data_IF_514619048798
#
_entry.id   IF_514619048798
#
_cell.length_a   1.000
_cell.length_b   1.000
_cell.length_c   1.000
_cell.angle_alpha   90.00
_cell.angle_beta   90.00
_cell.angle_gamma   90.00
#
_symmetry.space_group_name_H-M   'P 1'
#
loop_
_entity.id
_entity.type
_entity.pdbx_description
1 polymer ?
#
# COMPACT_ATOMS: atom_id res chain seq x y z
N UNK A 1 -12.93 -27.51 25.73
CA UNK A 1 -13.48 -26.37 24.75
C UNK A 1 -13.02 -25.58 24.68
N UNK A 2 -12.41 -24.29 25.80
CA UNK A 2 -11.32 -23.40 25.48
C UNK A 2 -10.08 -23.45 24.91
N UNK A 3 -9.83 -24.67 24.42
CA UNK A 3 -8.28 -24.48 23.56
C UNK A 3 -8.65 -24.46 22.41
N UNK A 4 -9.45 -24.84 22.02
CA UNK A 4 -10.25 -24.96 21.14
C UNK A 4 -10.44 -23.62 20.15
N UNK A 5 -10.97 -22.90 20.86
CA UNK A 5 -11.48 -21.42 21.01
C UNK A 5 -10.43 -21.00 20.83
N UNK A 6 -9.13 -20.79 21.52
CA UNK A 6 -8.18 -19.75 21.58
C UNK A 6 -7.16 -20.25 20.82
N UNK A 7 -6.96 -21.39 19.91
CA UNK A 7 -6.49 -21.66 18.52
C UNK A 7 -7.14 -21.52 17.07
N UNK A 8 -8.43 -21.10 17.02
CA UNK A 8 -9.28 -20.66 16.12
C UNK A 8 -9.17 -19.05 16.14
N UNK A 9 -9.08 -18.14 17.54
CA UNK A 9 -8.72 -17.08 17.29
C UNK A 9 -7.29 -16.94 17.19
N UNK A 10 -6.26 -17.32 17.51
CA UNK A 10 -4.94 -17.44 16.39
C UNK A 10 -5.06 -17.25 15.50
N UNK A 11 -5.38 -18.43 15.04
CA UNK A 11 -5.35 -18.81 13.55
C UNK A 11 -5.88 -17.39 12.31
N UNK A 12 -7.08 -17.07 13.44
CA UNK A 12 -7.74 -15.78 12.24
C UNK A 12 -7.20 -14.71 12.38
N UNK A 13 -6.44 -14.11 13.61
CA UNK A 13 -5.74 -13.30 13.47
C UNK A 13 -4.41 -13.61 12.65
N UNK A 14 -3.88 -14.93 12.98
CA UNK A 14 -2.58 -14.87 11.66
C UNK A 14 -2.80 -14.27 10.11
N UNK A 15 -3.90 -14.99 9.80
CA UNK A 15 -4.96 -15.44 8.99
C UNK A 15 -5.07 -14.11 8.16
N UNK A 16 -5.77 -12.84 9.29
CA UNK A 16 -5.69 -11.52 9.16
C UNK A 16 -4.62 -10.90 8.73
N UNK A 17 -3.81 -11.32 9.78
CA UNK A 17 -2.89 -10.20 9.29
C UNK A 17 -1.97 -10.39 7.59
N UNK A 18 -1.79 -12.06 7.53
CA UNK A 18 -0.92 -12.62 6.42
C UNK A 18 -2.06 -11.58 4.97
N UNK A 19 -3.18 -11.97 5.28
CA UNK A 19 -4.41 -11.27 4.15
C UNK A 19 -4.17 -9.76 4.05
N UNK A 20 -3.73 -8.93 5.17
CA UNK A 20 -3.58 -7.59 5.01
C UNK A 20 -1.68 -7.09 4.24
N UNK A 21 -0.80 -8.11 5.12
CA UNK A 21 0.44 -7.86 4.01
C UNK A 21 0.37 -8.24 2.39
N UNK A 22 -0.55 -9.48 1.71
CA UNK A 22 -0.72 -9.53 0.88
C UNK A 22 -1.33 -8.11 0.26
N UNK A 23 -2.13 -7.82 0.68
CA UNK A 23 -2.84 -6.28 0.10
C UNK A 23 -1.55 -5.32 -0.40
N UNK A 24 -0.48 -5.08 0.85
CA UNK A 24 0.37 -4.40 0.80
C UNK A 24 1.21 -4.77 -0.92
N UNK A 25 1.30 -6.14 -1.06
CA UNK A 25 2.51 -6.56 -1.95
C UNK A 25 1.62 -6.35 -3.32
N UNK A 26 -0.08 -6.73 -3.42
CA UNK A 26 -0.74 -6.59 -4.46
C UNK A 26 -0.70 -5.10 -4.90
N UNK A 27 -1.16 -3.71 -4.17
CA UNK A 27 -0.52 -2.43 -4.25
C UNK A 27 0.67 -1.97 -5.06
N UNK A 28 1.60 -2.64 -4.44
CA UNK A 28 3.36 -2.86 -5.31
C UNK A 28 3.41 -3.32 -6.27
N UNK A 29 2.82 -4.40 -6.43
CA UNK A 29 2.97 -5.01 -7.69
C UNK A 29 2.21 -4.41 -8.78
N UNK A 30 1.04 -3.68 -8.80
CA UNK A 30 0.85 -2.90 -9.50
C UNK A 30 0.59 -1.66 -9.92
N UNK A 31 1.33 -1.25 -8.70
CA UNK A 31 2.61 0.05 -9.00
C UNK A 31 4.25 -0.12 -9.96
N UNK A 32 4.65 -1.61 -9.70
CA UNK A 32 5.25 -1.86 -10.24
C UNK A 32 5.16 -1.84 -12.11
N UNK A 33 4.13 -3.09 -12.11
CA UNK A 33 3.61 -3.24 -13.43
C UNK A 33 2.58 -1.93 -14.18
N UNK A 34 2.46 -0.80 -13.74
CA UNK A 34 2.51 0.14 -14.37
C UNK A 34 3.27 1.21 -14.65
N UNK A 35 4.43 1.07 -14.12
CA UNK A 35 5.73 1.86 -14.38
C UNK A 35 5.83 3.11 -13.60
N UNK A 36 4.88 2.93 -12.76
CA UNK A 36 5.21 4.18 -11.53
C UNK A 36 6.38 3.60 -11.08
N UNK A 37 7.90 3.94 -11.43
CA UNK A 37 8.75 3.90 -10.48
C UNK A 37 8.45 4.54 -8.79
N UNK A 38 7.73 3.83 -7.95
CA UNK A 38 7.74 3.60 -6.41
C UNK A 38 8.52 2.31 -6.01
N UNK A 39 9.44 1.95 -5.24
CA UNK A 39 10.31 0.75 -4.82
C UNK A 39 9.13 0.76 -3.44
N UNK A 40 9.20 -0.59 -3.54
CA UNK A 40 8.56 -1.43 -2.04
C UNK A 40 9.12 -0.32 -0.68
N UNK A 41 10.11 -0.04 -0.83
CA UNK A 41 10.66 0.64 0.66
C UNK A 41 10.10 2.14 0.48
N UNK A 42 9.97 2.74 -0.82
CA UNK A 42 9.04 4.37 -0.51
C UNK A 42 7.66 3.95 0.02
N UNK A 43 7.25 2.97 -0.30
CA UNK A 43 5.57 2.59 -0.02
C UNK A 43 5.73 2.63 1.53
N UNK A 44 7.05 1.53 1.89
CA UNK A 44 7.03 1.12 3.57
C UNK A 44 7.66 2.45 4.07
N UNK A 45 8.33 3.06 3.83
CA UNK A 45 8.91 4.78 4.59
C UNK A 45 7.60 5.70 4.05
N UNK A 46 6.37 5.82 3.26
CA UNK A 46 5.20 6.64 3.64
C UNK A 46 4.29 6.29 4.55
N UNK A 47 4.32 4.96 4.83
CA UNK A 47 2.94 3.95 5.73
C UNK A 47 3.77 4.39 7.06
N UNK A 48 5.27 4.52 7.18
CA UNK A 48 6.12 4.60 8.32
C UNK A 48 5.98 6.80 8.95
N UNK A 49 5.68 7.32 7.77
CA UNK A 49 5.40 8.90 7.69
C UNK A 49 3.63 9.07 7.92
N UNK A 50 3.04 7.71 8.40
CA UNK A 50 1.31 7.97 8.50
C UNK A 50 0.60 8.60 7.24
N UNK A 51 1.70 8.23 5.82
CA UNK A 51 0.46 9.05 4.52
C UNK A 51 -0.15 7.67 4.04
N UNK A 52 -1.48 7.98 3.65
CA UNK A 52 -2.28 6.97 3.02
C UNK A 52 -1.14 6.39 1.55
N UNK A 53 -0.63 4.87 1.69
CA UNK A 53 0.33 4.98 0.61
C UNK A 53 -0.99 4.29 -0.92
N UNK A 54 -1.98 3.83 -0.05
CA UNK A 54 -2.88 3.46 -1.43
C UNK A 54 -3.22 4.34 -2.23
N UNK A 55 -3.81 5.56 -1.32
CA UNK A 55 -4.41 6.91 -2.62
C UNK A 55 -3.54 6.92 -2.96
N UNK A 56 -1.83 7.18 -3.07
CA UNK A 56 -0.63 7.94 -3.31
C UNK A 56 -0.42 7.05 -4.46
N UNK A 57 -0.04 5.48 -4.72
CA UNK A 57 0.05 4.59 -5.59
C UNK A 57 -1.20 5.00 -6.30
N UNK A 58 -2.39 5.11 -6.02
CA UNK A 58 -3.99 5.31 -7.02
C UNK A 58 -3.39 6.80 -7.85
N UNK A 59 -3.35 7.60 -7.49
CA UNK A 59 -2.77 9.17 -7.66
C UNK A 59 -1.85 8.70 -8.73
N UNK A 60 -0.73 8.20 -8.39
CA UNK A 60 0.07 8.17 -9.61
C UNK A 60 0.48 7.04 -10.80
N UNK A 61 -0.22 6.08 -10.80
CA UNK A 61 -0.97 5.27 -11.36
C UNK A 61 -1.81 5.72 -12.49
N UNK A 62 -2.61 6.53 -12.40
CA UNK A 62 -3.56 7.55 -12.88
C UNK A 62 -2.60 9.16 -13.77
N UNK A 63 -1.67 9.63 -12.97
CA UNK A 63 -0.59 10.17 -14.05
C UNK A 63 -0.13 9.61 -14.81
N UNK A 64 0.63 8.64 -14.58
CA UNK A 64 1.24 7.93 -15.78
C UNK A 64 0.31 7.30 -16.71
N UNK A 65 -0.94 7.00 -16.41
CA UNK A 65 -1.75 6.17 -17.56
C UNK A 65 -2.28 8.13 -17.90
N UNK A 66 -2.67 9.28 -17.68
CA UNK A 66 -2.38 10.32 -18.47
C UNK A 66 -1.63 10.99 -19.18
N UNK A 67 -0.40 10.32 -18.77
CA UNK A 67 0.24 10.53 -19.73
C UNK A 67 1.55 12.03 -18.77
N UNK A 68 1.39 12.26 -17.56
CA UNK A 68 2.06 13.55 -16.54
C UNK A 68 3.02 12.52 -15.71
N UNK A 69 3.74 11.62 -16.34
CA UNK A 69 4.93 10.33 -15.83
C UNK A 69 5.80 11.34 -14.67
N UNK A 70 6.15 12.25 -14.93
CA UNK A 70 6.82 13.53 -14.13
C UNK A 70 6.25 13.85 -12.66
N UNK A 71 5.17 13.11 -12.32
CA UNK A 71 4.47 13.50 -10.82
C UNK A 71 5.28 12.86 -9.61
N UNK A 72 6.12 13.96 -8.91
CA UNK A 72 6.58 13.63 -7.50
C UNK A 72 6.00 13.45 -6.59
N UNK A 73 5.69 12.12 -5.72
CA UNK A 73 5.61 11.33 -4.82
C UNK A 73 5.17 13.01 -3.30
N UNK A 74 5.76 13.59 -3.60
CA UNK A 74 5.82 14.49 -2.50
C UNK A 74 4.78 15.72 -3.07
N UNK A 75 4.44 16.13 -4.94
CA UNK A 75 3.43 16.75 -4.68
C UNK A 75 1.94 16.28 -4.87
N UNK A 76 1.76 15.19 -4.51
CA UNK A 76 0.90 14.30 -4.36
C UNK A 76 0.38 14.30 -2.74
N UNK A 77 1.54 13.84 -2.01
CA UNK A 77 1.60 14.08 -0.73
C UNK A 77 0.86 15.63 -0.26
N UNK A 78 1.80 16.39 -0.85
CA UNK A 78 0.99 18.11 -0.44
C UNK A 78 -0.48 18.12 -0.95
N UNK A 79 -0.67 17.88 -2.10
CA UNK A 79 -2.49 17.79 -2.53
C UNK A 79 -3.37 16.98 -1.33
N UNK A 80 -2.54 15.76 -0.41
CA UNK A 80 -3.51 14.79 0.02
C UNK A 80 -3.93 15.50 1.63
N UNK A 81 -2.72 16.11 1.89
CA UNK A 81 -2.61 17.53 3.39
C UNK A 81 -3.34 18.56 3.39
N UNK A 82 -3.65 19.35 2.19
CA UNK A 82 -4.25 20.15 2.02
C UNK A 82 -5.57 20.26 2.38
#
# INVERSE_FOLDING_TARGET
MIAIWSCILAAAILGGLVVLFARYISLWLQAYFTGTHISLLDLVLMSLRNSNPRAIVHCKVMAVQSGLADLSTSAIEAQYLA
#
